data_IF_598809278559
#
_entry.id   IF_598809278559
#
_cell.length_a   1.000
_cell.length_b   1.000
_cell.length_c   1.000
_cell.angle_alpha   90.00
_cell.angle_beta   90.00
_cell.angle_gamma   90.00
#
_symmetry.space_group_name_H-M   'P 1'
#
loop_
_entity.id
_entity.type
_entity.pdbx_description
1 polymer ?
#
# COMPACT_ATOMS: atom_id res chain seq x y z
N UNK A 1 9.44 2.41 -1.41
CA UNK A 1 8.74 0.98 -0.59
C UNK A 1 9.69 0.09 -0.64
N UNK A 2 9.67 -0.51 -1.63
CA UNK A 2 10.40 -1.95 -1.87
C UNK A 2 11.93 -1.94 -1.39
N UNK A 3 12.29 -1.21 -0.59
CA UNK A 3 13.88 -1.89 -0.15
C UNK A 3 13.42 -1.08 1.56
N UNK A 4 12.73 -0.13 1.80
CA UNK A 4 11.64 -0.31 3.49
C UNK A 4 10.74 -0.81 3.44
N UNK A 5 10.58 -1.71 2.68
CA UNK A 5 9.28 -2.26 2.73
C UNK A 5 8.87 -3.29 1.44
N UNK A 6 10.18 -4.01 1.22
CA UNK A 6 10.42 -5.10 -0.23
C UNK A 6 9.38 -6.54 -0.11
N UNK A 7 8.55 -6.58 1.23
CA UNK A 7 7.74 -7.81 1.52
C UNK A 7 6.18 -7.14 1.38
N UNK A 8 6.08 -5.49 1.08
CA UNK A 8 5.00 -4.82 1.46
C UNK A 8 3.98 -5.29 -0.31
N UNK A 9 2.62 -5.71 -0.12
CA UNK A 9 1.76 -5.08 -1.62
C UNK A 9 1.97 -4.19 -1.78
N UNK A 10 1.61 -3.68 -3.01
CA UNK A 10 1.65 -2.64 -3.60
C UNK A 10 0.12 -2.34 -4.16
N UNK A 11 -0.35 -2.26 -2.87
CA UNK A 11 -2.22 -1.96 -3.41
C UNK A 11 -2.36 -0.52 -3.72
N UNK A 12 -3.10 -0.61 -5.21
CA UNK A 12 -3.40 0.69 -5.84
C UNK A 12 -4.88 1.10 -4.93
N UNK A 13 -4.91 2.49 -4.44
CA UNK A 13 -6.18 2.44 -3.71
C UNK A 13 -7.45 2.08 -4.76
N UNK A 14 -8.03 1.40 -4.88
CA UNK A 14 -9.12 1.36 -5.54
C UNK A 14 -10.35 2.40 -5.81
N UNK A 15 -10.78 3.47 -4.70
CA UNK A 15 -11.49 4.35 -5.04
C UNK A 15 -10.95 5.33 -6.19
N UNK A 16 -9.48 5.43 -6.18
CA UNK A 16 -8.65 6.20 -6.72
C UNK A 16 -8.19 5.89 -8.22
N UNK A 17 -8.21 4.72 -8.62
CA UNK A 17 -8.77 3.89 -9.83
C UNK A 17 -9.83 4.35 -10.13
N UNK A 18 -11.27 3.75 -9.40
CA UNK A 18 -12.60 4.39 -9.97
C UNK A 18 -12.25 5.89 -10.61
N UNK A 19 -11.87 7.25 -9.98
CA UNK A 19 -12.05 8.06 -9.92
C UNK A 19 -11.20 8.55 -11.55
N UNK A 20 -10.09 7.91 -11.40
CA UNK A 20 -9.08 7.88 -12.61
C UNK A 20 -9.80 7.25 -14.02
N UNK A 21 -10.38 6.33 -13.80
CA UNK A 21 -10.96 5.43 -14.77
C UNK A 21 -12.34 6.66 -15.09
N UNK A 22 -13.25 6.97 -14.25
CA UNK A 22 -14.31 7.92 -14.52
C UNK A 22 -13.91 9.03 -15.35
N UNK A 23 -12.85 10.26 -14.71
CA UNK A 23 -12.30 10.99 -15.42
C UNK A 23 -11.80 10.83 -16.72
N UNK A 24 -11.23 9.49 -17.04
CA UNK A 24 -10.87 9.42 -18.69
C UNK A 24 -11.90 8.97 -19.39
N UNK A 25 -12.67 8.67 -18.90
CA UNK A 25 -13.45 8.01 -19.80
C UNK A 25 -14.85 9.08 -20.13
N UNK A 26 -14.89 10.97 -19.13
CA UNK A 26 -15.29 11.46 -19.28
C UNK A 26 -14.35 12.35 -20.31
N UNK A 27 -13.24 12.89 -19.63
CA UNK A 27 -12.51 13.92 -20.05
C UNK A 27 -11.63 13.36 -21.72
N UNK A 28 -11.13 12.45 -21.92
CA UNK A 28 -10.54 11.90 -23.03
C UNK A 28 -11.24 11.09 -23.72
N UNK A 29 -12.19 9.83 -23.54
CA UNK A 29 -12.94 9.22 -24.39
C UNK A 29 -14.15 9.82 -24.54
N UNK A 30 -14.78 10.85 -24.30
CA UNK A 30 -15.94 11.68 -24.40
C UNK A 30 -17.22 10.89 -24.02
N UNK A 31 -17.22 9.92 -23.35
CA UNK A 31 -18.47 8.69 -22.88
C UNK A 31 -19.75 9.69 -22.60
N UNK A 32 -20.47 9.65 -22.85
CA UNK A 32 -21.91 9.50 -21.96
C UNK A 32 -21.98 9.28 -20.73
N UNK A 33 -22.55 9.88 -19.73
CA UNK A 33 -23.18 9.44 -18.16
C UNK A 33 -23.39 8.43 -18.28
N UNK A 34 -24.32 7.54 -18.79
CA UNK A 34 -25.05 6.57 -18.35
C UNK A 34 -23.64 5.38 -18.86
N UNK A 35 -23.47 5.75 -20.26
CA UNK A 35 -22.20 4.90 -20.34
C UNK A 35 -21.42 4.86 -19.11
N UNK A 36 -20.86 5.73 -19.35
CA UNK A 36 -19.37 5.97 -17.99
C UNK A 36 -20.23 4.98 -16.65
N UNK A 37 -21.37 5.50 -16.19
CA UNK A 37 -21.84 4.58 -14.97
C UNK A 37 -22.00 3.25 -15.51
N UNK A 38 -22.45 2.96 -16.75
CA UNK A 38 -22.35 1.28 -16.87
C UNK A 38 -21.16 0.75 -16.44
N UNK A 39 -19.99 1.03 -17.16
CA UNK A 39 -18.27 0.70 -17.26
C UNK A 39 -18.02 0.60 -15.71
N UNK A 40 -17.96 1.69 -14.87
CA UNK A 40 -17.83 2.16 -13.70
C UNK A 40 -18.46 1.23 -12.64
N UNK A 41 -19.31 0.62 -13.25
CA UNK A 41 -20.83 0.06 -12.21
C UNK A 41 -20.09 -1.64 -12.47
N UNK A 42 -19.75 -2.37 -13.60
CA UNK A 42 -19.44 -3.29 -14.02
C UNK A 42 -17.95 -3.13 -13.37
N UNK A 43 -16.98 -2.62 -13.49
CA UNK A 43 -15.73 -2.64 -12.87
C UNK A 43 -15.40 -3.03 -11.19
N UNK A 44 -16.12 -1.69 -10.54
CA UNK A 44 -16.12 -0.63 -9.71
C UNK A 44 -17.59 -1.15 -8.75
N UNK A 45 -18.38 -1.32 -8.93
CA UNK A 45 -19.60 -1.59 -8.12
C UNK A 45 -19.80 -2.72 -7.32
N UNK A 46 -20.97 -2.40 -6.31
CA UNK A 46 -20.89 -3.72 -5.57
C UNK A 46 -20.95 -5.35 -6.31
N UNK A 47 -21.90 -4.85 -7.04
CA UNK A 47 -21.22 -6.73 -7.61
C UNK A 47 -20.62 -6.67 -9.07
N UNK A 48 -19.65 -5.40 -8.70
CA UNK A 48 -18.42 -5.71 -10.01
C UNK A 48 -17.46 -6.53 -9.89
N UNK A 49 -16.56 -6.81 -11.11
CA UNK A 49 -15.66 -7.40 -10.92
C UNK A 49 -15.03 -7.77 -9.90
N UNK A 50 -14.18 -6.47 -9.29
CA UNK A 50 -13.24 -6.42 -8.65
C UNK A 50 -14.09 -6.58 -6.92
N UNK A 51 -15.29 -7.19 -6.88
CA UNK A 51 -15.61 -7.14 -5.40
C UNK A 51 -16.72 -8.53 -6.17
N UNK A 52 -16.21 -9.34 -7.08
CA UNK A 52 -17.18 -10.54 -6.77
C UNK A 52 -15.80 -11.61 -7.68
N UNK A 53 -14.90 -10.82 -7.63
CA UNK A 53 -13.77 -11.62 -8.23
C UNK A 53 -13.02 -12.80 -7.29
N UNK A 54 -13.11 -14.21 -7.76
CA UNK A 54 -12.72 -15.23 -7.03
C UNK A 54 -11.29 -15.43 -6.45
N UNK A 55 -10.59 -15.02 -8.04
CA UNK A 55 -8.99 -14.77 -7.71
C UNK A 55 -8.56 -13.74 -8.63
N UNK A 56 -7.55 -13.55 -8.69
CA UNK A 56 -7.14 -12.70 -9.87
C UNK A 56 -6.87 -13.06 -11.06
N UNK A 57 -6.74 -14.18 -11.49
CA UNK A 57 -7.15 -15.05 -13.26
C UNK A 57 -8.72 -14.69 -13.10
N UNK A 58 -9.67 -15.16 -12.29
CA UNK A 58 -10.82 -14.53 -12.40
C UNK A 58 -11.48 -13.02 -13.03
N UNK A 59 -10.61 -12.31 -12.13
CA UNK A 59 -10.56 -11.23 -12.64
C UNK A 59 -9.70 -10.49 -13.32
N UNK A 60 -9.01 -11.19 -13.96
CA UNK A 60 -8.40 -11.00 -15.35
C UNK A 60 -9.26 -11.18 -16.13
N UNK A 61 -9.73 -12.38 -16.35
CA UNK A 61 -10.87 -13.21 -17.19
C UNK A 61 -12.21 -12.18 -17.60
N UNK A 62 -12.10 -11.65 -16.69
CA UNK A 62 -13.09 -11.18 -16.86
C UNK A 62 -13.50 -9.57 -17.01
N UNK A 63 -12.06 -8.70 -16.99
CA UNK A 63 -11.94 -7.89 -17.71
C UNK A 63 -11.61 -7.75 -19.09
N UNK A 64 -10.46 -8.98 -19.34
CA UNK A 64 -10.10 -9.43 -20.99
C UNK A 64 -12.03 -9.29 -21.70
N UNK A 65 -12.55 -10.29 -21.58
CA UNK A 65 -13.81 -10.47 -21.90
C UNK A 65 -14.83 -9.07 -22.02
N UNK A 66 -14.73 -7.54 -20.79
CA UNK A 66 -15.21 -6.88 -20.62
C UNK A 66 -14.85 -5.74 -22.08
N UNK A 67 -13.04 -6.15 -22.39
CA UNK A 67 -12.45 -5.41 -23.46
C UNK A 67 -13.13 -5.63 -24.40
N UNK A 68 -12.85 -7.15 -24.66
CA UNK A 68 -13.28 -7.91 -26.21
C UNK A 68 -14.64 -7.49 -26.23
N UNK A 69 -15.40 -7.21 -25.25
CA UNK A 69 -17.48 -7.14 -25.85
C UNK A 69 -17.53 -5.42 -25.90
N UNK A 70 -16.47 -4.42 -25.55
CA UNK A 70 -17.24 -2.75 -26.12
C UNK A 70 -16.72 -2.84 -27.13
N UNK A 71 -17.22 -1.93 -28.26
CA UNK A 71 -16.79 -1.60 -29.21
C UNK A 71 -16.00 -0.59 -29.35
N UNK A 72 -16.10 0.14 -28.42
CA UNK A 72 -15.10 1.70 -28.13
C UNK A 72 -13.60 0.24 -28.06
N UNK A 73 -12.53 0.74 -29.13
CA UNK A 73 -11.40 0.68 -28.72
C UNK A 73 -10.71 1.71 -27.56
N UNK A 74 -11.40 2.72 -27.43
CA UNK A 74 -10.09 3.66 -26.62
C UNK A 74 -10.80 3.08 -24.93
N UNK A 75 -12.06 2.56 -24.87
CA UNK A 75 -12.35 2.01 -23.68
C UNK A 75 -12.09 0.66 -23.69
N UNK A 76 -11.57 0.09 -24.56
CA UNK A 76 -11.18 -1.54 -24.42
C UNK A 76 -9.33 -1.30 -23.86
N UNK A 77 -8.68 -0.35 -24.61
CA UNK A 77 -7.14 -0.17 -24.51
C UNK A 77 -7.21 0.88 -22.85
N UNK A 78 -8.01 1.67 -22.76
CA UNK A 78 -8.11 1.76 -20.70
C UNK A 78 -8.11 0.77 -19.96
N UNK A 79 -9.22 -0.27 -20.39
CA UNK A 79 -9.31 -1.47 -19.37
C UNK A 79 -8.44 -2.65 -19.18
N UNK A 80 -7.45 -2.65 -20.27
CA UNK A 80 -6.24 -3.42 -20.70
C UNK A 80 -5.37 -2.69 -20.00
N UNK A 81 -5.38 -1.47 -19.56
CA UNK A 81 -4.15 -0.71 -19.44
C UNK A 81 -4.26 -0.86 -17.66
N UNK A 82 -6.03 -0.95 -17.45
CA UNK A 82 -6.24 -0.73 -15.81
C UNK A 82 -6.40 -2.09 -15.49
N UNK A 83 -6.45 -2.97 -16.08
CA UNK A 83 -6.50 -4.50 -15.63
C UNK A 83 -5.23 -5.26 -15.06
N UNK A 84 -3.85 -5.05 -15.44
CA UNK A 84 -2.76 -5.11 -14.77
C UNK A 84 -2.85 -4.70 -13.07
N UNK A 85 -3.39 -3.35 -12.40
CA UNK A 85 -3.24 -2.74 -11.58
C UNK A 85 -4.40 -3.29 -10.74
N UNK A 86 -5.54 -3.66 -11.49
CA UNK A 86 -6.72 -4.20 -10.66
C UNK A 86 -6.42 -5.50 -10.33
N UNK A 87 -5.52 -6.48 -10.57
CA UNK A 87 -5.37 -7.87 -10.96
C UNK A 87 -3.88 -7.99 -9.90
N UNK A 88 -3.14 -6.98 -9.52
CA UNK A 88 -1.81 -6.44 -8.66
C UNK A 88 -2.79 -6.58 -7.44
N UNK A 89 -3.86 -6.02 -7.38
CA UNK A 89 -4.93 -5.88 -6.18
C UNK A 89 -5.28 -7.30 -5.86
N UNK A 90 -5.60 -7.71 -6.89
CA UNK A 90 -6.20 -9.14 -6.44
C UNK A 90 -5.44 -10.11 -5.73
N UNK A 91 -3.98 -10.22 -6.30
CA UNK A 91 -2.94 -10.82 -6.02
C UNK A 91 -2.29 -10.24 -4.57
N UNK A 92 -2.05 -9.16 -4.23
CA UNK A 92 -1.81 -8.70 -3.21
C UNK A 92 -2.78 -8.96 -1.66
N UNK A 93 -4.08 -9.44 -1.65
CA UNK A 93 -5.07 -9.47 -1.18
C UNK A 93 -5.02 -11.27 -1.00
N UNK A 94 -4.15 -12.32 -1.98
CA UNK A 94 -3.98 -13.39 -1.54
C UNK A 94 -2.87 -13.29 -0.83
N UNK A 95 -2.03 -12.55 -0.38
CA UNK A 95 -0.67 -12.68 0.52
C UNK A 95 -1.09 -12.81 1.80
N UNK A 96 -0.42 -13.50 2.87
CA UNK A 96 -0.78 -14.17 3.68
C UNK A 96 -1.09 -12.83 4.89
N UNK A 97 -1.78 -12.68 5.42
CA UNK A 97 -2.39 -11.55 6.36
C UNK A 97 -3.02 -10.58 6.28
N UNK A 98 -3.29 -10.33 4.56
CA UNK A 98 -4.19 -9.60 4.01
C UNK A 98 -5.95 -10.50 3.72
N UNK A 99 -5.88 -11.47 4.11
CA UNK A 99 -7.07 -12.19 3.49
C UNK A 99 -8.51 -11.97 4.26
N UNK A 100 -8.27 -10.63 5.35
CA UNK A 100 -9.31 -10.33 6.13
C UNK A 100 -9.71 -8.68 5.51
N UNK A 101 -8.81 -8.50 4.67
CA UNK A 101 -8.79 -6.92 4.19
C UNK A 101 -9.68 -7.52 2.99
N UNK A 102 -10.83 -6.47 2.93
CA UNK A 102 -11.82 -6.42 1.44
C UNK A 102 -11.05 -6.28 0.87
N UNK A 103 -11.69 -6.82 -0.68
CA UNK A 103 -10.65 -6.35 -1.71
C UNK A 103 -10.66 -4.84 -2.23
N UNK A 104 -11.71 -4.15 -1.50
CA UNK A 104 -11.85 -2.59 -1.61
C UNK A 104 -10.88 -2.07 -0.87
N UNK A 105 -9.89 -1.87 -1.18
CA UNK A 105 -9.01 -0.83 -0.19
C UNK A 105 -8.90 0.49 -0.54
N UNK A 106 -9.69 1.33 -0.33
CA UNK A 106 -9.67 2.31 0.63
C UNK A 106 -8.67 3.43 1.55
N UNK A 107 -8.94 4.10 1.27
CA UNK A 107 -8.28 5.77 2.41
C UNK A 107 -8.58 5.49 3.57
N UNK A 108 -9.60 4.96 3.59
CA UNK A 108 -9.49 4.83 5.00
C UNK A 108 -8.79 3.89 5.97
N UNK A 109 -8.42 2.81 5.57
CA UNK A 109 -7.56 1.72 5.82
C UNK A 109 -6.16 2.67 6.73
N UNK A 110 -5.70 3.33 5.62
CA UNK A 110 -4.57 4.16 6.01
C UNK A 110 -4.70 5.22 7.50
N UNK A 111 -6.31 6.17 7.04
CA UNK A 111 -6.48 6.71 8.35
C UNK A 111 -6.91 6.67 9.29
N UNK A 112 -7.31 5.03 9.64
CA UNK A 112 -7.55 4.85 10.52
C UNK A 112 -6.16 4.43 11.71
N UNK A 113 -5.18 4.01 10.72
CA UNK A 113 -3.89 3.50 11.35
C UNK A 113 -2.98 4.74 11.72
N UNK A 114 -3.09 5.45 11.63
CA UNK A 114 -2.55 7.41 11.77
C UNK A 114 -3.75 8.05 12.80
N UNK A 115 -4.83 6.97 12.99
CA UNK A 115 -6.19 7.61 13.80
C UNK A 115 -5.60 6.83 15.34
N UNK A 116 -5.18 5.81 15.29
CA UNK A 116 -4.67 4.65 16.67
C UNK A 116 -3.72 5.33 16.68
N UNK A 117 -2.85 5.80 15.89
CA UNK A 117 -1.48 6.30 16.19
C UNK A 117 -1.52 7.50 17.28
N UNK A 118 -2.45 8.39 16.48
CA UNK A 118 -2.92 10.09 17.07
C UNK A 118 -4.19 9.54 18.45
N UNK A 119 -4.79 9.00 18.45
CA UNK A 119 -5.22 8.45 19.82
C UNK A 119 -4.10 7.93 21.20
N UNK A 120 -3.25 7.09 20.78
CA UNK A 120 -2.26 6.34 21.70
C UNK A 120 -1.52 7.68 22.30
N UNK A 121 -1.57 8.68 21.28
CA UNK A 121 -0.58 9.80 21.49
C UNK A 121 -1.24 11.00 22.42
N UNK A 122 -2.99 10.70 22.20
CA UNK A 122 -4.30 11.61 22.65
C UNK A 122 -3.78 13.05 22.08
N UNK A 123 -3.31 12.93 20.68
CA UNK A 123 -2.95 13.95 19.75
C UNK A 123 -2.22 15.28 20.37
N UNK A 124 -1.59 15.17 21.46
CA UNK A 124 -1.00 16.27 22.05
C UNK A 124 0.55 16.46 21.83
N UNK A 125 0.70 17.33 21.20
CA UNK A 125 2.44 17.88 20.84
C UNK A 125 3.23 17.31 22.03
N UNK A 126 4.57 16.21 21.92
CA UNK A 126 5.39 16.33 23.36
C UNK A 126 6.14 16.80 22.88
N UNK A 127 7.25 17.27 23.88
CA UNK A 127 8.74 17.16 23.58
C UNK A 127 9.71 16.19 23.27
N UNK A 128 10.35 16.43 22.37
CA UNK A 128 11.15 15.24 21.79
C UNK A 128 11.59 13.88 22.34
N UNK A 129 12.60 14.57 23.54
CA UNK A 129 12.54 13.15 24.42
C UNK A 129 11.33 12.26 24.88
N UNK A 130 9.89 12.97 25.29
CA UNK A 130 8.35 12.10 25.45
C UNK A 130 8.26 11.43 24.46
N UNK A 131 8.40 12.16 23.19
CA UNK A 131 7.90 11.31 22.37
C UNK A 131 8.79 10.28 21.90
N UNK A 132 10.37 10.10 21.64
CA UNK A 132 11.16 9.25 22.08
C UNK A 132 10.81 8.18 22.68
N UNK A 133 10.75 8.53 23.75
CA UNK A 133 10.11 7.54 24.91
C UNK A 133 9.04 7.02 24.99
N UNK A 134 7.86 7.48 24.21
CA UNK A 134 6.51 6.91 24.11
C UNK A 134 6.91 5.90 22.81
N UNK A 135 7.20 6.32 21.26
CA UNK A 135 7.86 5.78 20.50
C UNK A 135 8.26 4.35 21.01
N UNK A 136 9.51 4.43 21.79
CA UNK A 136 10.07 3.42 21.58
C UNK A 136 9.13 2.00 23.16
N UNK A 137 8.24 2.93 24.11
CA UNK A 137 7.37 2.28 24.48
C UNK A 137 6.39 1.68 23.42
N UNK A 138 5.95 1.98 22.40
CA UNK A 138 4.68 1.52 21.59
C UNK A 138 6.11 0.20 20.57
N UNK A 139 6.59 0.56 20.65
CA UNK A 139 7.81 -0.27 19.66
C UNK A 139 7.89 -1.47 20.38
N UNK A 140 8.63 -1.24 21.81
CA UNK A 140 8.37 -1.94 22.41
C UNK A 140 7.59 -2.95 23.14
N UNK A 141 6.14 -2.34 23.29
CA UNK A 141 4.87 -3.02 23.32
C UNK A 141 4.35 -4.07 22.08
N UNK A 142 4.97 -3.62 20.60
CA UNK A 142 4.94 -4.09 19.61
C UNK A 142 5.58 -5.43 19.51
N UNK A 143 6.63 -5.48 20.40
CA UNK A 143 7.46 -6.42 20.34
C UNK A 143 7.33 -7.25 21.17
N UNK A 144 6.82 -6.83 22.34
CA UNK A 144 5.76 -8.03 23.03
C UNK A 144 4.89 -8.49 22.59
N UNK A 145 3.71 -8.05 21.85
CA UNK A 145 2.86 -8.67 21.50
C UNK A 145 3.31 -9.80 20.44
N UNK A 146 4.41 -9.57 19.78
CA UNK A 146 4.61 -10.55 18.49
C UNK A 146 5.36 -11.61 19.64
N UNK A 147 6.21 -11.59 20.38
CA UNK A 147 6.49 -12.35 20.88
C UNK A 147 4.98 -13.24 22.48
N UNK A 148 4.52 -12.36 22.45
CA UNK A 148 3.36 -13.16 22.96
C UNK A 148 2.74 -14.27 21.83
N UNK A 149 2.16 -13.55 20.68
CA UNK A 149 1.85 -14.41 19.41
C UNK A 149 2.80 -15.78 19.37
N UNK A 150 3.68 -15.71 18.61
CA UNK A 150 4.89 -16.61 19.28
C UNK A 150 4.56 -17.50 20.11
N UNK A 151 4.44 -17.16 20.86
CA UNK A 151 4.18 -18.13 22.25
C UNK A 151 2.76 -18.96 22.25
N UNK A 152 2.15 -18.36 21.48
CA UNK A 152 0.95 -18.67 21.33
C UNK A 152 -0.03 -18.50 23.25
N UNK A 153 0.16 -17.08 22.99
CA UNK A 153 -0.58 -16.48 24.38
C UNK A 153 -0.58 -15.13 23.64
N UNK A 154 -1.77 -14.29 24.65
CA UNK A 154 -2.12 -12.79 24.26
C UNK A 154 -3.75 -12.67 23.59
N UNK A 155 -3.85 -11.74 22.64
CA UNK A 155 -4.74 -11.32 21.92
C UNK A 155 -4.44 -11.32 20.55
N UNK A 156 -3.05 -11.50 19.96
CA UNK A 156 -2.74 -11.63 18.86
C UNK A 156 -2.41 -13.70 18.18
N UNK A 157 -2.54 -13.80 17.51
CA UNK A 157 -2.46 -15.07 16.76
C UNK A 157 -2.04 -15.30 15.90
N UNK A 158 -0.43 -15.57 15.32
CA UNK A 158 0.00 -16.00 14.17
C UNK A 158 -0.87 -16.70 13.06
N UNK A 159 -0.79 -15.92 11.83
CA UNK A 159 -1.19 -16.28 10.82
C UNK A 159 -1.14 -18.07 10.43
N UNK A 160 -1.86 -19.08 9.79
CA UNK A 160 -1.65 -20.13 9.29
C UNK A 160 0.05 -20.62 8.77
N UNK A 161 0.12 -19.48 7.63
CA UNK A 161 1.28 -20.19 7.22
C UNK A 161 2.84 -19.74 8.10
N UNK A 162 2.56 -18.78 9.13
CA UNK A 162 4.15 -19.05 9.96
C UNK A 162 3.40 -19.34 11.38
N UNK A 163 2.29 -20.47 11.70
CA UNK A 163 1.93 -21.15 12.18
C UNK A 163 3.10 -21.98 13.04
N UNK A 164 4.17 -22.22 12.33
CA UNK A 164 5.08 -23.24 12.19
C UNK A 164 6.02 -22.62 12.87
N UNK A 165 6.27 -21.18 13.87
CA UNK A 165 7.17 -20.42 13.86
C UNK A 165 6.31 -20.54 15.52
N UNK A 166 5.52 -20.83 15.48
CA UNK A 166 4.48 -21.09 17.12
C UNK A 166 5.30 -21.65 18.08
N UNK A 167 5.79 -21.77 19.43
CA UNK A 167 6.63 -22.29 20.34
C UNK A 167 5.95 -22.19 21.40
N UNK A 168 4.99 -23.01 21.80
CA UNK A 168 4.40 -22.62 23.50
C UNK A 168 4.89 -23.26 24.05
N UNK A 169 6.01 -24.06 24.16
CA UNK A 169 7.00 -23.70 24.98
C UNK A 169 8.25 -22.74 25.22
N UNK A 170 7.87 -21.90 24.79
CA UNK A 170 8.15 -20.60 25.13
C UNK A 170 7.80 -19.82 26.07
N UNK A 171 6.51 -20.24 26.26
CA UNK A 171 5.69 -19.63 27.22
C UNK A 171 6.08 -20.19 28.92
N UNK A 172 6.98 -19.65 29.61
CA UNK A 172 7.03 -19.82 31.26
C UNK A 172 8.61 -19.97 31.15
N UNK A 173 9.93 -19.65 30.08
CA UNK A 173 11.04 -19.94 30.61
C UNK A 173 11.05 -18.46 30.16
N UNK A 174 12.09 -17.91 31.42
CA UNK A 174 12.98 -17.01 31.12
C UNK A 174 13.93 -16.56 30.05
N UNK A 175 13.48 -16.26 29.11
CA UNK A 175 14.75 -16.49 27.86
C UNK A 175 15.96 -15.62 28.06
N UNK A 176 17.00 -16.39 27.55
CA UNK A 176 18.33 -15.54 27.95
C UNK A 176 18.13 -14.61 26.92
N UNK A 177 18.73 -13.52 26.50
CA UNK A 177 18.32 -12.93 25.69
C UNK A 177 19.33 -12.88 24.00
N UNK A 178 19.98 -13.78 24.16
CA UNK A 178 20.47 -14.56 23.02
C UNK A 178 19.35 -15.42 22.52
N UNK A 179 18.49 -16.50 22.85
CA UNK A 179 17.60 -17.40 22.24
C UNK A 179 16.20 -16.21 22.12
N UNK A 180 15.95 -15.05 22.40
CA UNK A 180 15.02 -14.36 22.68
C UNK A 180 14.86 -13.72 21.09
N UNK A 181 16.33 -12.93 21.00
CA UNK A 181 17.12 -12.44 19.46
C UNK A 181 17.08 -13.94 18.35
N UNK A 182 17.10 -14.67 18.52
CA UNK A 182 17.19 -15.59 17.62
C UNK A 182 15.96 -15.63 16.99
N UNK A 183 14.71 -16.49 17.99
CA UNK A 183 13.45 -16.43 17.62
C UNK A 183 12.87 -15.49 17.00
N UNK A 184 13.41 -14.07 17.21
CA UNK A 184 12.94 -12.84 16.81
C UNK A 184 13.29 -12.19 15.38
N UNK A 185 15.17 -12.82 15.17
CA UNK A 185 15.70 -12.57 14.15
C UNK A 185 14.93 -13.72 13.02
N UNK A 186 14.44 -14.83 13.33
CA UNK A 186 14.24 -15.78 12.49
C UNK A 186 12.68 -15.36 11.93
N UNK A 187 11.84 -14.60 13.20
CA UNK A 187 10.63 -14.06 12.79
C UNK A 187 10.93 -12.87 11.92
N UNK A 188 12.07 -12.15 11.99
CA UNK A 188 12.19 -10.77 11.26
C UNK A 188 13.35 -11.11 9.77
N UNK A 189 13.86 -12.35 9.89
CA UNK A 189 14.40 -12.62 8.51
C UNK A 189 13.16 -13.24 7.97
N UNK A 190 12.43 -14.22 8.41
CA UNK A 190 10.91 -14.88 7.75
C UNK A 190 9.85 -13.36 7.70
N UNK A 191 10.50 -12.40 7.39
CA UNK A 191 9.71 -10.69 7.27
C UNK A 191 10.68 -9.59 6.51
N UNK A 192 12.38 -9.81 6.10
CA UNK A 192 13.18 -9.41 5.84
C UNK A 192 13.25 -8.75 4.34
N UNK A 193 13.64 -7.66 4.18
CA UNK A 193 13.62 -6.75 3.15
C UNK A 193 15.18 -6.05 2.46
N UNK A 194 15.25 -5.88 0.90
CA UNK A 194 16.00 -5.59 0.15
C UNK A 194 16.86 -4.03 0.23
N UNK A 195 17.91 -4.23 -0.05
CA UNK A 195 19.00 -2.41 0.05
C UNK A 195 19.30 -1.63 -0.74
N UNK A 196 19.82 -0.80 -1.53
CA UNK A 196 20.56 -0.75 -2.33
C UNK A 196 21.66 0.58 -2.33
N UNK A 197 22.89 0.98 -3.33
CA UNK A 197 24.53 1.82 -3.16
C UNK A 197 24.60 2.85 -3.65
N UNK A 198 24.33 4.28 -2.99
CA UNK A 198 24.66 5.35 -4.07
C UNK A 198 26.02 5.41 -5.23
N UNK A 199 25.81 6.19 -6.31
CA UNK A 199 26.76 6.04 -7.53
C UNK A 199 28.33 6.22 -7.12
N UNK A 200 28.62 7.12 -6.19
CA UNK A 200 29.62 7.08 -5.40
C UNK A 200 30.41 6.70 -4.33
N UNK A 201 29.84 5.68 -3.98
CA UNK A 201 29.51 4.48 -2.75
C UNK A 201 29.77 4.80 -1.46
N UNK A 202 29.37 6.10 -1.36
CA UNK A 202 29.83 6.98 -0.24
C UNK A 202 28.24 6.66 0.56
N UNK A 203 27.40 6.29 0.25
CA UNK A 203 25.81 6.78 1.00
C UNK A 203 24.93 4.67 0.65
N UNK A 204 24.66 4.15 1.34
CA UNK A 204 23.30 2.98 1.17
C UNK A 204 22.16 3.48 1.49
N UNK A 205 21.47 3.15 0.58
CA UNK A 205 19.75 3.48 1.08
C UNK A 205 19.19 2.05 0.65
N UNK A 206 17.99 2.10 1.47
CA UNK A 206 16.25 1.35 1.63
C UNK A 206 15.98 1.78 0.26
N UNK A 207 16.62 1.21 -1.10
CA UNK A 207 15.60 1.58 -2.28
C UNK A 207 14.38 1.86 -2.17
N UNK A 208 13.73 3.07 -2.79
CA UNK A 208 12.30 2.93 -2.49
C UNK A 208 11.20 2.12 -3.97
N UNK A 209 10.48 0.93 -3.27
CA UNK A 209 9.61 0.51 -4.86
C UNK A 209 9.55 1.11 -5.43
N UNK A 210 9.20 3.01 -5.41
CA UNK A 210 8.66 4.17 -6.46
C UNK A 210 9.77 5.17 -5.82
N UNK A 211 9.81 5.91 -6.66
CA UNK A 211 10.55 7.17 -6.59
C UNK A 211 9.79 8.63 -6.07
N UNK A 212 9.21 8.31 -4.83
CA UNK A 212 8.36 9.89 -3.79
C UNK A 212 7.76 10.37 -4.44
N UNK A 213 6.84 10.62 -5.46
CA UNK A 213 6.23 11.33 -6.00
C UNK A 213 5.09 10.36 -5.87
N UNK A 214 3.53 10.68 -5.73
CA UNK A 214 2.29 10.18 -6.04
C UNK A 214 2.02 10.31 -7.67
N UNK A 215 1.98 9.57 -8.19
CA UNK A 215 1.53 9.04 -10.07
C UNK A 215 0.50 10.28 -10.01
N UNK A 216 0.26 11.03 -10.73
CA UNK A 216 -0.59 12.45 -11.04
C UNK A 216 -0.74 13.82 -10.47
N UNK A 217 0.33 13.84 -9.33
CA UNK A 217 0.88 14.76 -8.50
C UNK A 217 0.87 16.23 -9.62
N UNK A 218 0.46 17.02 -9.47
CA UNK A 218 0.63 18.10 -10.70
C UNK A 218 1.59 19.08 -9.93
N UNK A 219 2.39 19.45 -10.48
CA UNK A 219 3.71 20.52 -9.91
C UNK A 219 2.61 22.06 -9.44
N UNK A 220 2.51 22.32 -8.22
CA UNK A 220 2.02 24.03 -7.93
C UNK A 220 2.78 24.77 -9.32
N UNK A 221 1.15 25.64 -9.34
CA UNK A 221 1.38 26.34 -10.83
C UNK A 221 2.23 27.72 -10.11
N UNK A 222 3.53 27.70 -10.66
CA UNK A 222 4.38 28.70 -10.17
C UNK A 222 4.02 30.25 -10.59
N UNK A 223 3.62 30.68 -9.65
CA UNK A 223 2.86 32.53 -9.98
C UNK A 223 4.29 33.44 -10.82
N UNK A 224 3.60 34.28 -11.19
CA UNK A 224 5.02 35.16 -11.67
C UNK A 224 6.18 35.71 -10.42
N UNK A 225 5.33 35.92 -9.00
CA UNK A 225 6.25 36.49 -7.86
C UNK A 225 7.18 35.34 -7.20
N UNK A 226 7.12 34.32 -7.60
CA UNK A 226 8.47 32.99 -7.21
C UNK A 226 9.04 32.38 -8.31
N UNK A 227 8.87 33.09 -9.92
CA UNK A 227 9.92 32.74 -10.80
C UNK A 227 11.21 33.62 -10.58
N UNK A 228 12.52 32.75 -10.49
CA UNK A 228 13.66 33.29 -10.62
C UNK A 228 14.48 33.88 -11.45
N UNK A 229 15.08 35.08 -11.29
CA UNK A 229 15.72 35.66 -12.29
C UNK A 229 16.45 34.77 -13.83
N UNK A 230 16.38 34.01 -13.40
CA UNK A 230 17.28 33.17 -14.73
C UNK A 230 16.28 32.47 -15.72
N UNK A 231 15.15 32.12 -14.78
CA UNK A 231 14.26 31.52 -15.87
C UNK A 231 13.38 32.54 -16.39
N UNK A 232 12.99 33.81 -15.53
CA UNK A 232 12.52 35.02 -16.32
C UNK A 232 13.24 35.49 -17.57
N UNK A 233 14.38 35.66 -17.37
CA UNK A 233 15.43 36.17 -18.50
C UNK A 233 15.30 35.09 -19.78
N UNK A 234 15.22 33.44 -19.56
CA UNK A 234 15.12 32.94 -20.89
C UNK A 234 13.83 32.78 -21.42
N UNK A 235 12.24 33.36 -20.70
CA UNK A 235 11.10 33.59 -20.84
C UNK A 235 10.99 34.67 -21.84
N UNK A 236 11.73 35.58 -21.76
CA UNK A 236 11.98 36.97 -22.17
C UNK A 236 12.47 36.92 -23.60
N UNK A 237 13.16 35.94 -23.98
CA UNK A 237 13.81 35.57 -25.36
C UNK A 237 13.42 35.88 -26.70
N UNK A 238 12.01 35.33 -26.32
CA UNK A 238 11.03 35.18 -27.21
C UNK A 238 9.95 35.68 -27.17
#
# INVERSE_FOLDING_TARGET
>A
MALAFPRAARLTCTRHLKQNFSHTLADKVGLPSQERQRFITQIFGYNGIIAHGTDHMDIANRLQHMAESTENRSVQKLIELMSPLLVENAKGLERPGLHLASPIWTNNNCESLNHCLKQALSWRSLKLVELVQKLHSIIKTQHREVQQAICGVGEFVLLMNIRGLMNPKMCGIPFTGKQQKRHMKEFAITTKERLVRSTNSEKVVVEPKHKGKKQGQRKRKICNRTLSVSKRRQLNRF
#
